data_IF_096566051611
#
_entry.id   IF_096566051611
#
_cell.length_a   1.000
_cell.length_b   1.000
_cell.length_c   1.000
_cell.angle_alpha   90.00
_cell.angle_beta   90.00
_cell.angle_gamma   90.00
#
_symmetry.space_group_name_H-M   'P 1'
#
loop_
_entity.id
_entity.type
_entity.pdbx_description
1 polymer ?
#
# COMPACT_ATOMS: atom_id res chain seq x y z
N UNK A 1 -19.41 24.72 14.75
CA UNK A 1 -20.66 23.50 14.22
C UNK A 1 -19.81 22.19 14.19
N UNK A 2 -20.49 21.47 14.93
CA UNK A 2 -20.13 19.81 15.32
C UNK A 2 -20.54 19.38 13.69
N UNK A 3 -19.51 18.83 12.99
CA UNK A 3 -19.65 18.00 11.82
C UNK A 3 -19.15 16.63 12.12
N UNK A 4 -20.86 15.90 11.64
CA UNK A 4 -20.88 14.39 12.18
C UNK A 4 -20.56 13.92 10.96
N UNK A 5 -19.98 12.36 11.09
CA UNK A 5 -18.88 11.37 10.35
C UNK A 5 -19.96 11.23 9.34
N UNK A 6 -21.07 11.41 9.32
CA UNK A 6 -22.18 10.81 8.07
C UNK A 6 -22.18 12.03 7.01
N UNK A 7 -22.39 13.45 7.68
CA UNK A 7 -21.74 14.58 7.15
C UNK A 7 -20.75 14.60 5.88
N UNK A 8 -19.40 13.92 6.71
CA UNK A 8 -18.27 14.40 6.28
C UNK A 8 -18.40 12.97 5.36
N UNK A 9 -18.64 12.04 5.41
CA UNK A 9 -18.77 10.51 4.16
C UNK A 9 -19.97 11.63 2.61
N UNK A 10 -21.06 11.78 3.37
CA UNK A 10 -21.97 12.57 2.08
C UNK A 10 -21.14 13.83 1.44
N UNK A 11 -20.40 14.34 1.95
CA UNK A 11 -19.26 15.33 1.09
C UNK A 11 -18.32 14.80 0.54
N UNK A 12 -17.55 13.61 0.56
CA UNK A 12 -16.63 12.91 0.53
C UNK A 12 -16.74 12.30 -1.18
N UNK A 13 -18.08 11.35 -0.90
CA UNK A 13 -18.91 10.84 -1.88
C UNK A 13 -19.12 11.48 -2.97
N UNK A 14 -19.33 12.64 -2.53
CA UNK A 14 -19.72 14.38 -3.92
C UNK A 14 -18.71 14.49 -4.56
N UNK A 15 -17.66 14.14 -4.27
CA UNK A 15 -16.12 14.22 -4.87
C UNK A 15 -16.23 13.57 -6.18
N UNK A 16 -15.70 13.91 -7.08
CA UNK A 16 -14.94 13.11 -8.06
C UNK A 16 -14.29 11.74 -7.84
N UNK A 17 -14.28 10.72 -8.94
CA UNK A 17 -13.45 9.76 -8.24
C UNK A 17 -11.89 9.42 -7.55
N UNK A 18 -10.93 11.14 -8.59
CA UNK A 18 -9.88 11.18 -8.19
C UNK A 18 -9.50 11.91 -6.88
N UNK A 19 -10.67 12.94 -6.86
CA UNK A 19 -10.21 13.71 -5.68
C UNK A 19 -10.85 12.58 -4.50
N UNK A 20 -11.56 11.57 -4.43
CA UNK A 20 -12.19 10.52 -3.27
C UNK A 20 -10.90 9.45 -3.07
N UNK A 21 -10.13 9.19 -4.31
CA UNK A 21 -9.35 8.67 -4.18
C UNK A 21 -7.82 9.12 -3.34
N UNK A 22 -7.72 10.79 -3.51
CA UNK A 22 -6.77 11.68 -2.68
C UNK A 22 -7.08 11.47 -1.46
N UNK A 23 -8.55 11.50 -0.90
CA UNK A 23 -9.29 11.84 0.23
C UNK A 23 -8.62 10.12 1.07
N UNK A 24 -8.82 9.42 0.31
CA UNK A 24 -8.36 7.98 1.03
C UNK A 24 -7.26 7.91 1.14
N UNK A 25 -6.22 7.95 0.30
CA UNK A 25 -5.03 8.22 0.52
C UNK A 25 -4.58 9.02 1.94
N UNK A 26 -4.90 10.41 1.75
CA UNK A 26 -4.58 11.09 2.96
C UNK A 26 -5.18 10.17 4.72
N UNK A 27 -6.30 9.75 4.24
CA UNK A 27 -6.74 8.86 5.40
C UNK A 27 -6.17 7.87 6.04
N UNK A 28 -5.96 7.15 5.02
CA UNK A 28 -4.31 5.94 4.96
C UNK A 28 -3.44 6.58 5.48
N UNK A 29 -2.71 7.72 4.99
CA UNK A 29 -1.39 8.03 5.82
C UNK A 29 -1.69 8.41 7.12
N UNK A 30 -2.77 9.23 7.52
CA UNK A 30 -2.76 9.66 8.98
C UNK A 30 -3.20 8.31 9.73
N UNK A 31 -3.53 6.69 9.56
CA UNK A 31 -3.13 5.77 9.78
C UNK A 31 -1.91 5.32 10.80
N UNK A 32 -0.69 5.45 9.26
CA UNK A 32 0.61 5.43 9.69
C UNK A 32 0.74 6.46 10.74
N UNK A 33 0.35 6.10 11.74
CA UNK A 33 0.82 6.82 13.29
C UNK A 33 2.63 6.51 13.28
N UNK A 34 2.81 7.45 13.83
CA UNK A 34 4.80 7.36 13.84
C UNK A 34 5.01 6.21 15.06
N UNK A 35 4.11 5.32 14.86
CA UNK A 35 5.26 3.72 15.39
C UNK A 35 6.66 4.15 14.50
N UNK A 36 7.36 3.89 15.21
CA UNK A 36 8.69 3.34 14.75
C UNK A 36 8.47 1.84 14.87
N UNK A 37 8.59 1.40 13.62
CA UNK A 37 8.08 -0.09 13.09
C UNK A 37 9.15 -0.65 12.55
N UNK A 38 10.02 -0.78 13.78
CA UNK A 38 10.92 -1.29 13.64
C UNK A 38 11.26 -2.45 12.73
N UNK A 39 11.21 -3.06 12.16
CA UNK A 39 11.33 -4.26 10.84
C UNK A 39 11.68 -4.97 12.27
N UNK A 40 11.59 -6.35 12.53
CA UNK A 40 12.41 -7.46 13.07
C UNK A 40 13.53 -7.65 12.61
N UNK A 41 14.37 -8.10 12.82
CA UNK A 41 15.24 -8.75 12.60
C UNK A 41 15.29 -10.04 12.06
N UNK A 42 14.83 -11.21 11.80
CA UNK A 42 13.96 -11.62 10.46
C UNK A 42 13.60 -11.38 9.03
N UNK A 43 12.75 -10.09 9.53
CA UNK A 43 12.77 -9.45 8.30
C UNK A 43 13.88 -8.77 7.65
N UNK A 44 14.13 -8.08 7.97
CA UNK A 44 15.96 -7.47 7.84
C UNK A 44 16.53 -8.36 6.84
N UNK A 45 17.01 -9.66 8.08
CA UNK A 45 17.60 -10.55 7.29
C UNK A 45 17.44 -10.90 5.90
N UNK A 46 16.12 -11.76 5.74
CA UNK A 46 14.94 -11.79 5.05
C UNK A 46 15.52 -11.15 3.82
N UNK A 47 15.17 -9.49 3.93
CA UNK A 47 15.17 -8.45 2.81
C UNK A 47 16.96 -8.58 2.42
N UNK A 48 17.52 -8.67 2.89
CA UNK A 48 19.03 -8.64 2.74
C UNK A 48 19.77 -9.86 2.02
N UNK A 49 18.84 -10.76 2.29
CA UNK A 49 18.70 -12.24 1.60
C UNK A 49 18.18 -12.27 0.03
N UNK A 50 17.60 -11.82 -0.05
CA UNK A 50 16.31 -11.52 -1.08
C UNK A 50 17.52 -10.46 -2.14
N UNK A 51 17.41 -9.08 -1.72
CA UNK A 51 18.47 -8.17 -2.53
C UNK A 51 19.82 -9.23 -2.99
N UNK A 52 20.53 -9.55 -1.95
CA UNK A 52 21.94 -10.52 -2.64
C UNK A 52 21.38 -11.31 -3.61
N UNK A 53 20.22 -12.38 -3.21
CA UNK A 53 20.02 -13.26 -4.37
C UNK A 53 19.32 -12.45 -6.09
N UNK A 54 19.21 -11.46 -5.86
CA UNK A 54 18.47 -10.66 -7.11
C UNK A 54 20.26 -10.55 -7.81
N UNK A 55 21.01 -9.72 -7.15
CA UNK A 55 22.09 -8.94 -7.57
C UNK A 55 23.01 -10.03 -8.17
N UNK A 56 23.27 -10.83 -7.65
CA UNK A 56 24.29 -12.53 -7.82
C UNK A 56 23.65 -12.99 -9.09
N UNK A 57 22.07 -12.91 -9.37
CA UNK A 57 21.69 -13.92 -10.23
C UNK A 57 21.38 -15.17 -9.82
N UNK A 58 21.10 -15.49 -8.67
CA UNK A 58 20.73 -16.91 -7.89
C UNK A 58 19.21 -17.14 -7.63
N UNK A 59 18.55 -15.78 -8.26
CA UNK A 59 16.98 -16.27 -7.96
C UNK A 59 16.54 -16.02 -9.53
N UNK A 60 15.15 -16.83 -9.61
CA UNK A 60 14.35 -16.48 -11.28
C UNK A 60 13.59 -15.23 -10.64
N UNK A 61 13.63 -14.26 -11.47
CA UNK A 61 12.30 -13.36 -11.23
C UNK A 61 11.01 -13.90 -11.91
N UNK A 62 10.69 -13.05 -11.69
CA UNK A 62 8.95 -12.82 -12.33
C UNK A 62 8.71 -11.58 -13.24
N UNK A 63 7.96 -11.54 -13.80
CA UNK A 63 7.97 -10.38 -14.51
C UNK A 63 6.79 -9.58 -14.47
N UNK A 64 6.83 -8.03 -13.88
CA UNK A 64 6.42 -7.17 -12.99
C UNK A 64 4.74 -7.37 -13.43
N UNK A 65 4.83 -7.34 -14.83
CA UNK A 65 3.35 -7.48 -15.38
C UNK A 65 2.18 -8.68 -15.03
N UNK A 66 3.06 -9.69 -15.65
CA UNK A 66 2.30 -11.28 -14.91
C UNK A 66 2.06 -10.84 -13.75
N UNK A 67 2.91 -10.44 -12.85
CA UNK A 67 2.49 -10.56 -11.17
C UNK A 67 1.31 -9.45 -11.18
N UNK A 68 1.47 -8.23 -11.42
CA UNK A 68 0.46 -7.30 -11.37
C UNK A 68 -0.89 -7.88 -12.35
N UNK A 69 -0.67 -8.40 -13.02
CA UNK A 69 -2.20 -8.58 -14.00
C UNK A 69 -2.97 -9.74 -13.37
N UNK A 70 -1.98 -10.89 -13.10
CA UNK A 70 -2.81 -12.26 -11.74
C UNK A 70 -3.09 -11.61 -10.27
N UNK A 71 -2.60 -10.78 -9.72
CA UNK A 71 -3.10 -10.09 -8.75
C UNK A 71 -4.47 -9.32 -8.82
N UNK A 72 -4.79 -8.57 -9.71
CA UNK A 72 -5.89 -7.21 -10.10
C UNK A 72 -7.24 -8.27 -10.84
N UNK A 73 -6.59 -9.65 -11.73
CA UNK A 73 -7.34 -10.64 -11.80
C UNK A 73 -8.31 -11.48 -10.51
N UNK A 74 -7.27 -11.54 -10.01
CA UNK A 74 -7.79 -11.97 -8.36
C UNK A 74 -9.31 -10.88 -7.39
N UNK A 75 -8.45 -9.40 -7.65
CA UNK A 75 -9.69 -8.78 -6.88
C UNK A 75 -10.84 -9.03 -7.54
N UNK A 76 -12.02 -9.43 -8.82
CA UNK A 76 -12.73 -9.80 -9.64
C UNK A 76 -14.14 -10.05 -8.61
#
# INVERSE_FOLDING_TARGET
MKTTIETIIAEVLSLSPQARAFVAEKLIESLDSELEVTLSSAWREEVRKRCRAIDEGTVELRDAEDVFSRGYSALG
#
